data_IF_424869184911
#
_entry.id   IF_424869184911
#
_cell.length_a   1.000
_cell.length_b   1.000
_cell.length_c   1.000
_cell.angle_alpha   90.00
_cell.angle_beta   90.00
_cell.angle_gamma   90.00
#
_symmetry.space_group_name_H-M   'P 1'
#
loop_
_entity.id
_entity.type
_entity.pdbx_description
1 polymer ?
#
# COMPACT_ATOMS: atom_id res chain seq x y z
N UNK A 1 21.83 -7.26 -23.98
CA UNK A 1 20.84 -6.17 -24.33
C UNK A 1 21.54 -4.81 -23.85
N UNK A 2 20.56 -3.90 -24.08
CA UNK A 2 21.24 -2.39 -24.25
C UNK A 2 20.60 -1.80 -22.80
N UNK A 3 20.71 -1.30 -22.16
CA UNK A 3 19.96 -0.78 -20.44
C UNK A 3 19.50 0.53 -20.56
N UNK A 4 18.28 0.67 -20.45
CA UNK A 4 18.01 1.82 -19.98
C UNK A 4 17.91 2.21 -18.80
N UNK A 5 17.16 3.62 -17.89
CA UNK A 5 17.19 3.58 -17.12
C UNK A 5 15.69 4.61 -16.95
N UNK A 6 15.47 4.03 -15.47
CA UNK A 6 14.20 4.80 -14.78
C UNK A 6 14.24 5.92 -14.80
N UNK A 7 13.00 6.57 -14.16
CA UNK A 7 12.90 8.30 -13.62
C UNK A 7 13.86 8.51 -12.57
N UNK A 8 14.01 7.26 -11.77
CA UNK A 8 15.38 7.79 -10.63
C UNK A 8 16.51 7.55 -10.81
N UNK A 9 17.13 6.98 -11.73
CA UNK A 9 18.10 6.71 -12.71
C UNK A 9 18.55 5.16 -12.32
N UNK A 10 18.06 4.43 -12.33
CA UNK A 10 18.29 3.11 -11.89
C UNK A 10 18.21 2.06 -13.06
N UNK A 11 19.24 1.47 -13.27
CA UNK A 11 19.38 0.50 -14.54
C UNK A 11 17.97 -0.46 -14.86
N UNK A 12 17.48 -0.74 -15.78
CA UNK A 12 16.54 -1.79 -16.32
C UNK A 12 16.96 -2.63 -17.66
N UNK A 13 17.20 -3.70 -17.83
CA UNK A 13 17.41 -4.66 -18.06
C UNK A 13 16.30 -4.59 -19.68
N UNK A 14 16.27 -3.39 -20.65
CA UNK A 14 15.64 -3.87 -21.49
C UNK A 14 16.20 -3.00 -22.41
N UNK A 15 15.71 -3.28 -24.14
CA UNK A 15 15.81 -1.90 -24.96
C UNK A 15 14.58 -1.07 -25.32
N UNK A 16 13.58 -1.52 -24.44
CA UNK A 16 12.28 -0.70 -24.97
C UNK A 16 12.02 0.62 -23.60
N UNK A 17 12.45 1.94 -24.59
CA UNK A 17 11.87 2.86 -23.17
C UNK A 17 10.50 2.45 -23.20
N UNK A 18 9.75 2.37 -23.98
CA UNK A 18 8.30 2.58 -23.70
C UNK A 18 7.77 1.08 -22.19
N UNK A 19 8.36 0.27 -22.63
CA UNK A 19 8.64 -0.96 -21.48
C UNK A 19 8.89 -0.04 -19.98
N UNK A 20 10.65 1.22 -19.88
CA UNK A 20 10.08 1.72 -18.61
C UNK A 20 9.46 2.92 -18.22
N UNK A 21 8.56 3.17 -19.17
CA UNK A 21 7.86 4.49 -19.22
C UNK A 21 6.58 4.01 -18.19
N UNK A 22 5.92 2.80 -19.11
CA UNK A 22 5.00 2.02 -18.29
C UNK A 22 5.32 1.63 -16.68
N UNK A 23 6.75 1.21 -16.88
CA UNK A 23 6.43 0.54 -15.05
C UNK A 23 6.89 1.73 -14.62
N UNK A 24 7.49 3.24 -14.61
CA UNK A 24 7.72 4.30 -14.29
C UNK A 24 6.39 4.40 -13.95
N UNK A 25 5.12 4.82 -14.44
CA UNK A 25 3.68 5.03 -14.34
C UNK A 25 3.05 4.12 -12.92
N UNK A 26 3.51 2.78 -13.52
CA UNK A 26 3.04 1.81 -12.46
C UNK A 26 3.46 1.76 -10.95
N UNK A 27 4.72 2.82 -10.69
CA UNK A 27 5.12 2.49 -9.64
C UNK A 27 4.53 3.48 -9.28
N UNK A 28 4.49 5.21 -10.01
CA UNK A 28 3.69 6.00 -9.54
C UNK A 28 2.01 5.83 -9.10
N UNK A 29 1.39 5.25 -9.88
CA UNK A 29 0.25 4.71 -9.82
C UNK A 29 0.25 4.00 -8.60
N UNK A 30 1.07 3.17 -8.67
CA UNK A 30 0.84 2.18 -6.99
C UNK A 30 1.22 2.90 -5.44
N UNK A 31 2.18 4.00 -6.04
CA UNK A 31 2.83 4.44 -4.42
C UNK A 31 1.17 5.50 -4.29
N UNK A 32 0.82 6.12 -5.01
CA UNK A 32 -0.28 6.97 -4.73
C UNK A 32 -1.62 6.14 -4.86
N UNK A 33 -2.09 5.46 -4.47
CA UNK A 33 -3.06 4.07 -4.52
C UNK A 33 -4.20 4.18 -5.64
N UNK A 34 -3.69 4.39 -6.75
CA UNK A 34 -4.19 4.15 -8.12
C UNK A 34 -4.64 3.24 -8.26
N UNK A 35 -5.66 2.75 -9.82
CA UNK A 35 -6.42 1.71 -9.90
C UNK A 35 -5.27 1.24 -11.24
N UNK A 36 -4.68 1.73 -12.22
CA UNK A 36 -4.00 1.74 -13.26
C UNK A 36 -2.58 0.80 -12.88
N UNK A 37 -2.11 0.57 -11.68
CA UNK A 37 -0.91 -0.03 -11.90
C UNK A 37 -0.51 -1.12 -12.45
N UNK A 38 -1.36 -2.17 -12.58
CA UNK A 38 -1.79 -3.43 -13.29
C UNK A 38 -2.01 -2.91 -14.57
N UNK A 39 -2.35 -2.07 -15.37
CA UNK A 39 -2.67 -2.13 -16.77
C UNK A 39 -1.43 -1.66 -17.06
N UNK A 40 -0.83 -0.61 -16.19
CA UNK A 40 0.82 -0.18 -17.17
C UNK A 40 1.73 -1.22 -17.39
N UNK A 41 1.75 -2.30 -16.09
CA UNK A 41 2.33 -3.54 -15.86
C UNK A 41 1.69 -4.45 -17.09
N UNK A 42 0.84 -4.69 -17.74
CA UNK A 42 0.43 -5.12 -18.50
C UNK A 42 1.13 -4.21 -19.50
N UNK A 43 0.99 -3.27 -20.21
CA UNK A 43 1.18 -2.49 -21.26
C UNK A 43 3.12 -2.48 -21.11
N UNK A 44 4.01 -2.24 -20.14
CA UNK A 44 5.25 -2.68 -20.08
C UNK A 44 5.79 -3.69 -20.62
N UNK A 45 4.65 -5.36 -20.14
CA UNK A 45 4.79 -6.50 -21.01
C UNK A 45 4.49 -6.60 -22.24
N UNK A 46 3.45 -5.79 -23.04
CA UNK A 46 3.23 -5.91 -24.22
C UNK A 46 4.14 -4.98 -25.02
N UNK A 47 5.38 -4.45 -24.44
CA UNK A 47 6.31 -3.64 -25.02
C UNK A 47 7.40 -4.16 -24.45
N UNK A 48 7.64 -5.12 -24.07
CA UNK A 48 8.90 -6.32 -23.74
C UNK A 48 8.48 -7.16 -22.81
N UNK A 49 8.03 -8.58 -23.61
CA UNK A 49 7.56 -9.94 -22.67
C UNK A 49 8.96 -10.09 -21.81
N UNK A 50 10.15 -9.65 -21.63
CA UNK A 50 11.28 -10.14 -21.47
C UNK A 50 11.69 -9.18 -20.24
N UNK A 51 11.21 -8.05 -19.71
CA UNK A 51 11.20 -7.29 -18.79
C UNK A 51 10.94 -8.01 -17.33
N UNK A 52 12.38 -8.36 -16.64
CA UNK A 52 12.12 -8.95 -15.49
C UNK A 52 11.27 -8.13 -14.41
N UNK A 53 11.29 -6.88 -14.42
CA UNK A 53 10.84 -5.93 -13.61
C UNK A 53 9.36 -5.76 -13.59
N UNK A 54 9.29 -5.76 -15.10
CA UNK A 54 7.74 -6.62 -15.26
C UNK A 54 7.15 -7.41 -14.81
N UNK A 55 7.75 -8.38 -15.36
CA UNK A 55 7.11 -9.81 -14.66
C UNK A 55 7.18 -9.60 -13.38
N UNK A 56 8.14 -9.26 -12.23
CA UNK A 56 7.92 -9.23 -10.86
C UNK A 56 6.69 -8.29 -10.17
N UNK A 57 6.90 -7.10 -11.07
CA UNK A 57 6.10 -6.21 -10.63
C UNK A 57 4.43 -6.86 -10.89
N UNK A 58 4.40 -7.47 -11.79
CA UNK A 58 3.23 -8.40 -12.44
C UNK A 58 2.74 -9.19 -10.81
N UNK A 59 3.74 -9.98 -10.28
CA UNK A 59 3.94 -10.90 -9.12
C UNK A 59 3.32 -10.07 -7.54
N UNK A 60 3.82 -9.46 -7.47
CA UNK A 60 3.82 -8.69 -6.57
C UNK A 60 2.32 -7.87 -6.36
N UNK A 61 2.15 -7.11 -7.13
CA UNK A 61 0.54 -6.88 -7.87
C UNK A 61 -0.43 -7.52 -7.58
N UNK A 62 -0.37 -9.05 -8.21
CA UNK A 62 -0.91 -10.04 -7.86
C UNK A 62 -1.63 -10.69 -6.49
N UNK A 63 0.00 -10.95 -5.91
CA UNK A 63 0.06 -11.10 -4.34
C UNK A 63 -0.45 -9.88 -3.60
N UNK A 64 -0.56 -8.73 -3.64
CA UNK A 64 -1.63 -7.58 -2.99
C UNK A 64 -3.23 -7.63 -3.74
N UNK A 65 -3.16 -8.74 -4.30
CA UNK A 65 -4.88 -8.68 -4.01
C UNK A 65 -5.41 -9.75 -3.26
N UNK A 66 -4.33 -10.51 -2.73
CA UNK A 66 -4.97 -11.58 -1.56
C UNK A 66 -5.98 -12.60 -1.85
N UNK A 67 -5.78 -13.12 -3.47
CA UNK A 67 -6.68 -13.96 -3.93
C UNK A 67 -6.24 -15.14 -4.33
N UNK A 68 -6.75 -16.54 -3.67
CA UNK A 68 -6.24 -17.80 -4.17
C UNK A 68 -5.88 -17.88 -5.77
N UNK A 69 -6.98 -17.26 -6.22
CA UNK A 69 -7.36 -17.39 -8.29
C UNK A 69 -6.47 -17.07 -8.73
N UNK A 70 -5.37 -15.89 -8.58
CA UNK A 70 -4.24 -15.43 -9.44
C UNK A 70 -2.75 -16.16 -8.99
N UNK A 71 -2.93 -17.22 -8.31
CA UNK A 71 -1.72 -18.12 -7.72
C UNK A 71 -0.94 -18.68 -9.37
N UNK A 72 -1.80 -19.41 -10.51
CA UNK A 72 -1.22 -19.70 -11.41
C UNK A 72 -0.74 -18.18 -12.35
N UNK A 73 -1.66 -17.30 -12.40
CA UNK A 73 -0.99 -16.11 -13.25
C UNK A 73 0.43 -15.60 -12.16
N UNK A 74 0.81 -15.86 -11.23
CA UNK A 74 1.84 -15.36 -10.44
C UNK A 74 3.33 -16.50 -10.91
N UNK A 75 2.58 -17.37 -10.76
CA UNK A 75 3.43 -18.92 -11.41
C UNK A 75 4.36 -18.72 -12.84
N UNK A 76 3.35 -18.52 -13.75
CA UNK A 76 3.36 -18.05 -14.97
C UNK A 76 4.23 -16.57 -14.94
N UNK A 77 3.98 -16.03 -14.18
CA UNK A 77 5.58 -14.46 -13.98
C UNK A 77 7.10 -15.03 -13.62
N UNK A 78 6.80 -16.19 -12.86
CA UNK A 78 8.25 -16.43 -12.14
C UNK A 78 8.68 -17.65 -13.12
N UNK A 79 7.88 -18.42 -14.03
CA UNK A 79 8.65 -19.71 -15.25
C UNK A 79 8.88 -18.62 -16.20
N UNK A 80 8.23 -16.96 -16.36
CA UNK A 80 8.61 -16.30 -17.67
C UNK A 80 10.25 -15.83 -17.40
N UNK A 81 10.32 -15.20 -15.79
CA UNK A 81 11.28 -14.96 -15.06
C UNK A 81 12.93 -15.56 -15.57
N UNK A 82 12.47 -17.06 -15.28
CA UNK A 82 13.34 -18.14 -15.24
C UNK A 82 13.77 -18.39 -16.19
N UNK A 83 12.87 -17.76 -17.62
CA UNK A 83 13.40 -18.30 -18.99
C UNK A 83 13.42 -16.82 -20.00
N UNK A 84 14.35 -16.00 -19.10
CA UNK A 84 14.52 -14.71 -19.84
C UNK A 84 16.15 -15.07 -20.52
N UNK A 85 16.16 -14.84 -21.51
CA UNK A 85 17.15 -15.16 -22.67
C UNK A 85 18.87 -14.92 -21.81
N UNK A 86 18.84 -13.78 -21.80
CA UNK A 86 20.03 -12.88 -21.00
C UNK A 86 20.31 -13.14 -19.48
N UNK A 87 19.40 -13.58 -18.69
CA UNK A 87 19.17 -14.04 -17.62
C UNK A 87 19.00 -12.39 -16.98
N UNK A 88 19.09 -12.97 -15.49
CA UNK A 88 18.90 -11.32 -15.02
C UNK A 88 19.82 -10.83 -14.40
N UNK A 89 19.66 -9.76 -14.36
CA UNK A 89 20.85 -8.40 -13.49
C UNK A 89 20.72 -8.59 -11.87
N UNK A 90 21.54 -8.54 -11.16
CA UNK A 90 21.62 -8.27 -10.00
C UNK A 90 20.38 -7.94 -8.98
N UNK A 91 19.86 -6.91 -9.49
CA UNK A 91 18.75 -5.89 -9.17
C UNK A 91 17.49 -6.36 -9.23
N UNK A 92 17.34 -7.71 -10.10
CA UNK A 92 16.00 -8.26 -11.00
C UNK A 92 16.50 -9.37 -9.98
N UNK A 93 17.29 -10.56 -9.91
CA UNK A 93 17.76 -11.40 -8.95
C UNK A 93 17.25 -11.24 -7.71
N UNK A 94 17.63 -10.13 -7.13
CA UNK A 94 16.77 -10.33 -5.83
C UNK A 94 15.26 -9.44 -5.91
N UNK A 95 14.99 -9.15 -6.83
CA UNK A 95 13.28 -9.00 -6.78
C UNK A 95 12.73 -10.45 -7.34
N UNK A 96 13.20 -11.12 -7.90
CA UNK A 96 12.80 -12.85 -8.29
C UNK A 96 12.61 -13.12 -7.17
N UNK A 97 14.10 -13.34 -6.44
CA UNK A 97 14.03 -13.93 -5.06
C UNK A 97 12.89 -13.78 -4.17
N UNK A 98 12.69 -12.43 -4.19
CA UNK A 98 11.70 -12.08 -2.79
C UNK A 98 10.15 -11.87 -3.12
N UNK A 99 9.90 -12.15 -4.60
CA UNK A 99 8.94 -12.61 -5.36
C UNK A 99 8.46 -14.00 -4.48
N UNK A 100 9.59 -15.26 -5.36
CA UNK A 100 9.53 -16.45 -5.01
C UNK A 100 8.98 -16.58 -3.44
N UNK A 101 9.90 -16.08 -2.38
CA UNK A 101 9.85 -16.56 -0.90
C UNK A 101 8.81 -15.76 -0.31
N UNK A 102 8.18 -15.05 -1.37
CA UNK A 102 6.48 -14.01 -0.68
C UNK A 102 5.33 -15.46 -1.15
N UNK A 103 5.65 -15.82 -2.66
CA UNK A 103 4.87 -16.84 -2.79
C UNK A 103 4.27 -17.93 -1.98
N UNK A 104 5.59 -18.43 -1.20
CA UNK A 104 5.98 -19.73 -0.27
C UNK A 104 5.64 -19.16 0.96
N UNK A 105 4.92 -17.96 1.28
CA UNK A 105 4.63 -17.54 2.70
C UNK A 105 5.80 -17.57 3.49
N UNK A 106 7.28 -17.42 2.34
CA UNK A 106 8.40 -17.15 3.13
C UNK A 106 8.53 -15.32 3.37
N UNK A 107 7.83 -14.71 4.50
CA UNK A 107 7.51 -13.37 4.27
C UNK A 107 9.26 -12.96 5.00
N UNK A 108 10.02 -12.96 5.70
CA UNK A 108 10.93 -12.91 6.58
C UNK A 108 12.22 -13.33 5.04
N UNK A 109 12.06 -14.28 4.62
CA UNK A 109 13.06 -13.83 3.41
C UNK A 109 13.06 -12.99 2.02
N UNK A 110 11.37 -12.79 1.81
CA UNK A 110 10.90 -11.54 1.04
C UNK A 110 11.40 -10.50 1.40
N UNK A 111 11.62 -9.94 2.75
CA UNK A 111 11.82 -8.47 3.34
C UNK A 111 13.09 -8.34 3.34
N UNK A 112 13.75 -9.60 3.40
CA UNK A 112 15.43 -9.49 3.41
C UNK A 112 15.92 -9.32 2.41
N UNK A 113 15.32 -9.91 0.78
CA UNK A 113 15.34 -9.76 -0.34
C UNK A 113 15.52 -7.62 -0.41
N UNK A 114 14.40 -7.42 -0.25
CA UNK A 114 13.98 -5.98 -0.31
C UNK A 114 15.27 -5.14 0.65
N UNK A 115 15.16 -5.72 1.52
CA UNK A 115 16.16 -4.58 2.42
C UNK A 115 17.60 -4.78 1.96
N UNK A 116 18.26 -6.06 0.90
CA UNK A 116 19.49 -6.38 0.06
C UNK A 116 19.00 -5.33 -1.00
N UNK A 117 17.83 -5.15 -1.86
CA UNK A 117 17.85 -4.29 -2.80
C UNK A 117 18.23 -2.68 -2.28
N UNK A 118 17.73 -2.60 -1.18
CA UNK A 118 17.70 -0.83 -0.73
C UNK A 118 19.57 -0.40 0.00
N UNK A 119 19.69 -1.67 0.41
CA UNK A 119 21.60 -1.36 0.41
C UNK A 119 22.02 -0.96 -0.72
N UNK A 120 22.03 -1.77 -1.91
CA UNK A 120 22.90 -0.90 -3.15
C UNK A 120 21.96 -0.35 -3.92
N UNK A 121 20.48 -0.36 -3.98
CA UNK A 121 20.00 0.59 -4.32
C UNK A 121 19.04 1.26 -3.71
N UNK A 122 19.11 2.24 -2.69
CA UNK A 122 18.49 2.86 -1.68
C UNK A 122 17.12 3.79 -2.37
N UNK A 123 17.43 3.95 -3.86
CA UNK A 123 16.43 4.85 -4.83
C UNK A 123 15.20 3.41 -5.13
N UNK A 124 15.25 2.11 -4.98
CA UNK A 124 14.40 1.27 -5.65
C UNK A 124 13.41 1.58 -4.82
N UNK A 125 12.25 2.56 -5.13
CA UNK A 125 10.76 2.83 -4.04
C UNK A 125 9.77 1.19 -3.94
N UNK A 126 9.87 0.77 -5.32
CA UNK A 126 8.90 -0.56 -5.30
C UNK A 126 9.51 -1.63 -3.89
N UNK A 127 10.53 -1.68 -3.69
CA UNK A 127 11.39 -2.34 -2.99
C UNK A 127 11.32 -1.81 -1.51
N UNK A 128 10.98 -0.78 -1.13
CA UNK A 128 10.54 0.38 -0.08
C UNK A 128 9.26 -0.12 -0.08
N UNK A 129 8.23 0.48 -0.70
CA UNK A 129 7.05 0.41 -0.51
C UNK A 129 6.19 -1.23 -0.36
N UNK A 130 7.10 -2.24 -0.66
CA UNK A 130 6.96 -3.56 -0.55
C UNK A 130 7.50 -3.98 1.10
N UNK A 131 8.48 -3.65 1.19
CA UNK A 131 8.93 -3.89 2.58
C UNK A 131 8.33 -3.37 3.66
N UNK A 132 8.49 -2.36 3.32
CA UNK A 132 6.90 -1.23 4.16
C UNK A 132 6.02 -2.08 5.00
N UNK A 133 4.95 -1.99 3.18
CA UNK A 133 3.86 -2.99 3.55
C UNK A 133 3.93 -4.35 4.37
N UNK A 134 4.98 -5.43 3.88
CA UNK A 134 5.59 -6.46 4.58
C UNK A 134 5.69 -6.13 6.31
N UNK A 135 6.59 -5.93 6.60
CA UNK A 135 7.60 -5.03 7.93
C UNK A 135 5.98 -4.08 9.07
N UNK A 136 5.20 -3.57 8.31
CA UNK A 136 3.97 -3.55 8.74
C UNK A 136 3.29 -4.45 9.21
N UNK A 137 2.62 -5.10 8.01
CA UNK A 137 1.55 -6.49 8.29
C UNK A 137 2.50 -7.74 9.43
N UNK A 138 3.40 -7.66 9.66
CA UNK A 138 4.64 -8.47 10.73
C UNK A 138 4.68 -7.69 11.98
N UNK A 139 3.95 -6.90 12.68
CA UNK A 139 4.16 -5.66 13.59
C UNK A 139 5.94 -5.12 13.49
N UNK A 140 6.80 -4.94 12.85
CA UNK A 140 7.91 -5.12 12.49
C UNK A 140 8.46 -3.22 12.66
N UNK A 141 8.01 -2.57 13.52
CA UNK A 141 7.48 -1.56 13.75
C UNK A 141 8.91 -0.49 13.67
N UNK A 142 10.53 -1.09 14.45
CA UNK A 142 10.87 -0.70 14.34
C UNK A 142 11.97 -0.83 13.24
N UNK A 143 11.67 -2.05 12.81
CA UNK A 143 12.80 -2.42 11.35
C UNK A 143 11.87 -1.22 10.08
N UNK A 144 10.42 -1.44 10.21
CA UNK A 144 9.94 -0.24 8.98
C UNK A 144 10.42 1.05 9.59
N UNK A 145 10.43 1.66 10.61
CA UNK A 145 11.59 3.01 10.74
C UNK A 145 13.24 2.97 10.68
N UNK A 146 13.59 1.97 10.87
CA UNK A 146 14.87 1.76 10.53
C UNK A 146 15.45 2.05 8.54
N UNK A 147 14.48 0.92 8.25
CA UNK A 147 15.01 0.64 6.83
C UNK A 147 14.70 1.98 5.92
N UNK A 148 13.29 2.63 6.20
CA UNK A 148 13.14 4.27 5.75
C UNK A 148 13.26 5.01 5.98
N UNK A 149 14.37 5.51 7.18
CA UNK A 149 15.62 5.87 7.40
C UNK A 149 16.62 6.02 6.72
N UNK A 150 17.36 4.71 6.62
CA UNK A 150 18.63 3.96 6.00
C UNK A 150 18.99 4.45 4.66
N UNK A 151 17.52 4.95 4.09
CA UNK A 151 17.65 5.15 2.44
C UNK A 151 17.15 6.49 2.40
N UNK A 152 16.68 7.46 3.37
CA UNK A 152 16.18 8.89 3.13
C UNK A 152 17.36 10.10 2.81
N UNK A 153 18.32 9.47 3.14
CA UNK A 153 19.75 10.50 2.49
C UNK A 153 20.13 10.15 1.34
N UNK A 154 19.32 9.36 0.70
CA UNK A 154 19.64 9.22 -0.81
C UNK A 154 18.92 9.69 -1.79
N UNK A 155 17.57 10.44 -1.31
CA UNK A 155 16.79 11.27 -2.18
C UNK A 155 16.52 12.50 -1.58
N UNK A 156 16.37 13.56 -2.59
CA UNK A 156 16.18 14.82 -2.86
C UNK A 156 15.14 14.94 -3.50
N UNK A 157 14.36 16.35 -2.80
CA UNK A 157 13.69 17.05 -2.45
C UNK A 157 12.77 17.33 -4.06
N UNK A 158 13.04 17.03 -5.47
CA UNK A 158 13.00 16.65 -6.66
C UNK A 158 12.70 15.72 -7.40
N UNK A 159 12.99 14.74 -6.72
CA UNK A 159 12.78 13.21 -6.86
C UNK A 159 11.75 12.33 -7.09
N UNK A 160 11.20 12.19 -8.26
CA UNK A 160 9.88 11.13 -8.04
C UNK A 160 9.72 10.27 -7.35
N UNK A 161 8.43 10.36 -6.35
CA UNK A 161 8.55 9.52 -5.25
C UNK A 161 8.64 10.13 -3.97
N UNK A 162 9.38 11.17 -3.78
CA UNK A 162 10.20 11.93 -2.30
C UNK A 162 9.27 12.24 -1.72
N UNK A 163 8.11 12.64 -2.05
CA UNK A 163 7.03 12.40 -0.73
C UNK A 163 6.37 11.33 -0.45
N UNK A 164 6.34 10.74 -1.36
CA UNK A 164 5.67 9.27 -0.74
C UNK A 164 6.45 8.16 0.05
N UNK A 165 7.98 8.66 -0.13
CA UNK A 165 8.90 8.44 0.79
C UNK A 165 8.83 8.68 1.99
N UNK A 166 8.28 10.06 2.18
CA UNK A 166 8.45 10.79 3.44
C UNK A 166 7.28 10.50 4.22
N UNK A 167 5.85 10.46 3.48
CA UNK A 167 4.57 9.57 3.95
C UNK A 167 5.27 8.13 4.46
N UNK A 168 5.79 7.44 4.29
CA UNK A 168 5.94 6.15 4.79
C UNK A 168 7.17 6.18 5.63
N UNK A 169 7.83 7.34 6.11
CA UNK A 169 8.54 7.52 7.09
C UNK A 169 7.70 8.29 8.39
N UNK A 170 6.86 8.80 8.10
CA UNK A 170 5.79 9.61 8.64
C UNK A 170 5.01 8.26 9.43
N UNK A 171 4.62 7.78 9.03
CA UNK A 171 3.66 6.48 9.14
C UNK A 171 4.98 5.69 10.35
N UNK A 172 6.01 5.53 9.37
CA UNK A 172 7.02 4.44 10.48
C UNK A 172 6.89 5.13 12.28
N UNK A 173 7.64 6.51 11.82
CA UNK A 173 7.63 7.39 13.38
C UNK A 173 6.26 6.81 14.44
N UNK A 174 5.23 7.15 13.56
CA UNK A 174 3.78 7.06 14.70
C UNK A 174 3.83 5.27 15.00
N UNK A 175 4.41 4.53 14.06
CA UNK A 175 3.89 3.17 14.80
C UNK A 175 5.19 2.77 15.69
N UNK A 176 6.00 4.07 16.05
CA UNK A 176 7.33 3.90 16.92
C UNK A 176 6.92 4.43 18.34
N UNK A 177 5.66 5.40 18.07
CA UNK A 177 5.31 6.11 19.10
C UNK A 177 5.85 7.97 18.87
N UNK A 178 6.81 7.89 17.88
CA UNK A 178 7.31 9.18 17.36
C UNK A 178 6.32 10.54 17.13
N UNK A 179 5.49 10.58 17.39
CA UNK A 179 4.30 11.31 17.19
C UNK A 179 4.44 12.92 16.09
N UNK A 180 5.44 13.26 17.13
CA UNK A 180 5.65 14.81 16.86
C UNK A 180 6.36 15.23 15.25
N UNK A 181 7.85 14.11 15.06
CA UNK A 181 8.31 13.85 13.95
C UNK A 181 7.35 13.35 13.03
N UNK A 182 6.39 12.21 13.25
CA UNK A 182 5.80 11.53 12.30
C UNK A 182 4.45 12.70 11.62
N UNK A 183 3.70 13.54 12.66
CA UNK A 183 3.28 14.78 11.69
C UNK A 183 3.68 15.37 11.34
N UNK A 184 5.41 15.99 11.36
CA UNK A 184 5.83 16.90 10.68
C UNK A 184 6.18 16.68 9.75
N UNK A 185 6.88 15.34 9.28
CA UNK A 185 6.65 14.32 7.71
C UNK A 185 5.26 14.44 6.96
N UNK A 186 4.40 13.31 8.15
CA UNK A 186 3.50 13.57 7.26
C UNK A 186 2.75 14.86 6.47
N UNK A 187 2.36 15.75 6.91
CA UNK A 187 1.84 17.28 6.95
C UNK A 187 2.91 17.77 5.57
N UNK A 188 4.37 17.84 5.53
CA UNK A 188 5.00 17.87 4.47
C UNK A 188 4.96 17.30 3.34
N UNK A 189 4.50 15.67 3.76
CA UNK A 189 4.51 14.96 2.32
C UNK A 189 2.84 15.39 1.81
N UNK A 190 2.03 15.30 2.72
CA UNK A 190 0.83 15.76 2.52
C UNK A 190 0.55 17.24 1.84
N UNK A 191 1.40 18.21 1.91
CA UNK A 191 1.23 19.52 1.48
C UNK A 191 2.30 19.08 -0.41
N UNK A 192 3.13 18.55 0.14
CA UNK A 192 4.10 18.03 -1.30
C UNK A 192 2.85 17.55 -2.84
N UNK A 193 2.40 16.24 -2.18
CA UNK A 193 1.31 15.06 -2.63
C UNK A 193 -0.18 15.50 -1.93
N UNK A 194 -1.13 16.04 -2.11
CA UNK A 194 -2.13 15.91 -1.47
C UNK A 194 -3.04 14.83 -2.04
N UNK A 195 -2.71 13.92 -2.70
CA UNK A 195 -3.11 12.51 -2.96
C UNK A 195 -2.78 11.13 -2.51
N UNK A 196 -1.54 11.75 -1.61
CA UNK A 196 -0.88 10.37 -1.08
C UNK A 196 -1.77 10.20 0.38
N UNK A 197 -1.94 9.30 0.28
CA UNK A 197 -3.26 8.71 0.89
C UNK A 197 -2.38 7.82 2.06
N UNK A 198 -1.41 7.46 1.76
CA UNK A 198 -0.38 7.08 3.06
C UNK A 198 -0.20 8.40 4.06
N UNK A 199 0.16 9.28 3.68
CA UNK A 199 1.16 10.64 4.40
C UNK A 199 -0.27 10.93 4.94
N UNK A 200 -1.10 11.19 4.31
CA UNK A 200 -2.74 11.49 4.95
C UNK A 200 -3.39 10.92 6.00
N UNK A 201 -3.22 9.77 5.61
CA UNK A 201 -3.52 8.36 6.92
C UNK A 201 -2.22 8.38 8.00
N UNK A 202 -1.14 8.66 7.83
CA UNK A 202 -0.01 8.57 8.98
C UNK A 202 -0.12 10.06 10.09
N UNK A 203 -0.67 10.73 9.53
CA UNK A 203 -1.07 12.65 10.20
C UNK A 203 -2.22 11.76 11.03
N UNK A 204 -3.40 11.44 10.88
CA UNK A 204 -4.76 10.95 10.92
C UNK A 204 -4.35 10.00 12.19
N UNK A 205 -3.56 8.81 12.25
CA UNK A 205 -2.97 8.42 13.21
C UNK A 205 -2.26 8.66 14.69
N UNK A 206 -1.70 9.71 14.32
CA UNK A 206 -0.86 10.89 15.15
C UNK A 206 -2.16 11.75 15.86
N UNK A 207 -3.19 12.00 14.92
CA UNK A 207 -4.16 12.89 15.70
C UNK A 207 -4.73 12.31 16.34
N UNK A 208 -5.46 10.31 16.25
CA UNK A 208 -5.98 9.74 17.04
C UNK A 208 -5.16 9.23 18.32
N UNK A 209 -4.13 8.92 17.99
CA UNK A 209 -3.25 8.90 19.53
C UNK A 209 -2.63 9.73 20.44
N UNK A 210 -2.93 10.63 19.82
CA UNK A 210 -2.42 11.98 20.77
C UNK A 210 -4.46 12.78 21.13
N UNK A 211 -5.59 11.46 20.77
CA UNK A 211 -6.81 12.63 21.16
C UNK A 211 -7.16 13.90 20.26
N UNK A 212 -6.85 14.31 19.45
CA UNK A 212 -6.75 15.56 18.94
C UNK A 212 -7.86 15.35 18.25
N UNK A 213 -8.85 14.67 18.49
CA UNK A 213 -10.17 14.24 17.56
C UNK A 213 -10.62 15.62 16.56
N UNK A 214 -11.31 16.11 17.30
CA UNK A 214 -11.62 18.13 16.39
C UNK A 214 -10.28 18.08 15.46
N UNK A 215 -9.27 18.17 15.67
CA UNK A 215 -8.42 18.52 14.51
C UNK A 215 -8.16 17.59 13.80
N UNK A 216 -8.56 16.30 14.28
CA UNK A 216 -8.29 15.02 12.90
C UNK A 216 -9.73 15.36 12.52
N UNK A 217 -10.80 15.45 12.60
CA UNK A 217 -11.99 15.48 11.94
C UNK A 217 -11.88 16.90 10.90
N UNK A 218 -11.35 17.93 11.14
CA UNK A 218 -10.68 18.33 10.22
C UNK A 218 -9.74 18.73 9.05
N UNK A 219 -8.64 17.68 9.88
CA UNK A 219 -7.44 17.39 8.81
C UNK A 219 -8.06 16.51 7.36
N UNK A 220 -9.27 15.44 7.97
CA UNK A 220 -9.76 14.61 7.09
C UNK A 220 -11.35 15.38 6.30
N UNK A 221 -11.21 16.65 6.29
CA UNK A 221 -12.48 17.40 5.73
C UNK A 221 -11.97 17.61 4.17
N UNK A 222 -11.69 16.90 3.67
CA UNK A 222 -11.97 16.42 2.24
C UNK A 222 -13.12 16.74 1.25
N UNK A 223 -13.67 16.95 0.41
CA UNK A 223 -14.53 16.44 -0.57
C UNK A 223 -14.82 15.34 -0.97
N UNK A 224 -15.81 14.53 -1.16
CA UNK A 224 -15.64 13.27 -1.42
C UNK A 224 -15.10 12.89 -2.70
N UNK A 225 -15.21 13.41 -3.95
CA UNK A 225 -14.92 13.20 -4.98
C UNK A 225 -13.38 12.91 -4.93
N UNK A 226 -12.59 14.37 -4.37
CA UNK A 226 -11.48 14.05 -4.31
C UNK A 226 -10.35 13.17 -4.11
N UNK A 227 -11.03 11.60 -3.52
CA UNK A 227 -10.17 10.72 -4.07
C UNK A 227 -10.70 9.64 -4.96
N UNK A 228 -11.97 10.08 -5.42
CA UNK A 228 -12.64 9.22 -6.73
C UNK A 228 -11.93 8.52 -7.41
N UNK A 229 -10.55 8.37 -7.39
CA UNK A 229 -9.66 7.94 -8.88
C UNK A 229 -9.03 6.79 -7.57
N UNK A 230 -8.70 7.32 -6.30
CA UNK A 230 -7.97 6.15 -5.42
C UNK A 230 -8.87 4.95 -5.29
N UNK A 231 -7.49 3.47 -5.16
CA UNK A 231 -8.01 2.60 -4.47
C UNK A 231 -8.96 2.18 -3.71
N UNK A 232 -9.16 0.89 -2.68
CA UNK A 232 -9.59 0.57 -1.51
C UNK A 232 -9.27 1.35 -0.33
N UNK A 233 -8.12 1.60 -0.44
CA UNK A 233 -7.15 2.35 0.93
C UNK A 233 -7.91 3.55 1.29
N UNK A 234 -8.82 4.43 -0.11
CA UNK A 234 -9.50 5.73 0.51
C UNK A 234 -10.80 5.04 1.50
N UNK A 235 -11.12 4.05 1.60
CA UNK A 235 -11.82 3.60 2.31
C UNK A 235 -11.53 3.78 3.79
N UNK A 236 -9.97 2.96 4.10
CA UNK A 236 -9.52 3.12 5.41
C UNK A 236 -9.69 4.67 5.88
N UNK A 237 -8.96 5.63 4.90
CA UNK A 237 -8.60 6.54 5.82
C UNK A 237 -9.76 7.66 5.60
N UNK A 238 -11.21 7.15 5.59
CA UNK A 238 -12.72 7.53 5.82
C UNK A 238 -12.93 7.32 7.12
N UNK A 239 -12.63 5.50 7.03
CA UNK A 239 -12.98 4.63 8.77
C UNK A 239 -11.95 6.08 9.86
N UNK A 240 -10.78 6.41 9.80
CA UNK A 240 -10.43 7.59 10.79
C UNK A 240 -11.34 8.66 11.07
N UNK A 241 -11.91 9.13 9.57
CA UNK A 241 -12.92 10.38 10.03
C UNK A 241 -14.32 9.90 10.64
N UNK A 242 -14.46 8.81 10.68
CA UNK A 242 -15.58 8.57 11.22
C UNK A 242 -15.04 7.75 12.54
N UNK A 243 -13.92 7.50 13.14
CA UNK A 243 -13.31 7.39 14.45
C UNK A 243 -13.34 8.74 15.28
N UNK A 244 -12.95 9.45 14.36
CA UNK A 244 -12.96 11.03 14.89
C UNK A 244 -14.37 11.72 15.18
N UNK A 245 -15.22 11.12 14.83
CA UNK A 245 -17.05 11.80 14.82
C UNK A 245 -17.47 11.02 15.74
N UNK A 246 -17.24 9.37 15.76
CA UNK A 246 -17.86 8.74 16.95
C UNK A 246 -16.93 9.09 18.04
N UNK A 247 -15.84 9.59 18.40
CA UNK A 247 -14.77 10.48 19.42
C UNK A 247 -15.30 11.46 20.28
N UNK A 248 -16.14 12.02 19.36
CA UNK A 248 -16.73 13.30 19.15
C UNK A 248 -18.69 13.20 19.33
N UNK A 249 -18.61 11.80 19.65
CA UNK A 249 -20.60 11.57 20.29
C UNK A 249 -21.49 12.21 18.49
N UNK A 250 -20.32 12.29 17.45
CA UNK A 250 -21.33 13.15 15.84
C UNK A 250 -21.30 11.38 15.34
N UNK A 251 -22.41 10.77 16.06
CA UNK A 251 -22.42 9.28 15.65
C UNK A 251 -23.29 9.57 14.34
N UNK A 252 -24.11 10.56 13.83
CA UNK A 252 -24.84 10.45 12.63
C UNK A 252 -24.06 10.97 11.30
N UNK A 253 -23.05 11.62 11.49
CA UNK A 253 -21.66 11.78 11.07
C UNK A 253 -20.53 10.05 10.53
N UNK A 254 -20.81 9.68 11.62
CA UNK A 254 -20.01 8.20 11.97
C UNK A 254 -20.78 7.60 10.72
N UNK A 255 -22.30 7.14 11.18
CA UNK A 255 -22.77 6.38 10.34
C UNK A 255 -23.57 6.85 8.99
N UNK A 256 -23.21 8.01 8.79
CA UNK A 256 -23.42 8.36 7.31
C UNK A 256 -21.77 8.54 6.90
N UNK A 257 -20.89 8.10 7.28
CA UNK A 257 -19.55 7.96 6.95
C UNK A 257 -19.29 6.20 6.54
N UNK A 258 -20.13 5.86 7.38
CA UNK A 258 -20.18 4.23 7.38
C UNK A 258 -20.76 3.91 6.04
N UNK A 259 -22.48 4.46 5.86
CA UNK A 259 -23.01 4.27 4.31
C UNK A 259 -22.39 4.57 3.12
N UNK A 260 -22.02 5.74 2.94
CA UNK A 260 -21.01 6.29 1.68
C UNK A 260 -20.00 6.09 1.73
N UNK A 261 -19.04 5.54 2.34
CA UNK A 261 -17.46 5.74 2.00
C UNK A 261 -16.98 3.87 2.20
N UNK A 262 -17.67 3.74 3.72
CA UNK A 262 -17.29 2.29 3.70
C UNK A 262 -18.01 1.07 3.19
N UNK A 263 -19.19 1.06 3.01
CA UNK A 263 -20.27 0.07 2.79
C UNK A 263 -20.51 0.30 1.43
N UNK A 264 -19.60 -0.01 0.49
CA UNK A 264 -19.65 -0.70 -0.34
C UNK A 264 -19.98 -2.31 -0.51
N UNK A 265 -21.32 -2.38 -0.09
CA UNK A 265 -21.61 -3.49 0.04
C UNK A 265 -21.90 -4.82 -1.14
N UNK A 266 -20.83 -4.29 -2.41
CA UNK A 266 -20.20 -5.19 -3.20
C UNK A 266 -19.14 -5.36 -3.91
N UNK A 267 -18.12 -4.81 -2.59
CA UNK A 267 -16.44 -4.55 -3.41
C UNK A 267 -16.20 -5.79 -2.59
N UNK A 268 -15.24 -6.51 -3.68
CA UNK A 268 -14.42 -7.25 -3.49
C UNK A 268 -13.30 -7.67 -3.12
N UNK A 269 -13.26 -6.73 -1.93
CA UNK A 269 -11.51 -6.48 -1.15
C UNK A 269 -12.23 -6.58 0.53
N UNK A 270 -11.29 -7.23 1.00
CA UNK A 270 -11.13 -8.07 2.34
C UNK A 270 -10.97 -6.72 3.47
N UNK A 271 -10.16 -5.60 3.19
CA UNK A 271 -9.91 -4.72 4.19
C UNK A 271 -11.34 -3.84 4.64
N UNK A 272 -12.61 -3.77 4.11
CA UNK A 272 -13.33 -3.34 4.20
C UNK A 272 -14.13 -4.28 5.29
N UNK A 273 -13.98 -5.32 5.65
CA UNK A 273 -14.57 -5.92 6.81
C UNK A 273 -14.24 -5.93 8.09
N UNK A 274 -13.15 -5.38 8.25
CA UNK A 274 -12.33 -5.26 9.60
C UNK A 274 -12.63 -3.45 9.88
N UNK A 275 -12.98 -2.92 8.93
CA UNK A 275 -12.82 -1.32 9.59
C UNK A 275 -14.34 -1.67 9.38
N UNK A 276 -14.98 -2.29 9.02
CA UNK A 276 -16.56 -2.22 9.18
C UNK A 276 -16.95 -2.84 10.57
N UNK A 277 -16.58 -3.86 10.66
CA UNK A 277 -16.92 -4.75 11.96
C UNK A 277 -16.19 -3.76 13.14
N UNK A 278 -14.80 -3.28 13.16
CA UNK A 278 -14.62 -2.94 13.79
C UNK A 278 -15.15 -1.40 14.69
N UNK A 279 -16.18 -0.58 13.18
CA UNK A 279 -16.63 0.60 13.67
C UNK A 279 -17.96 0.38 13.91
N UNK A 280 -18.71 -0.48 13.30
CA UNK A 280 -20.12 -0.96 14.03
C UNK A 280 -19.96 -1.73 15.26
N UNK A 281 -18.99 -2.45 15.87
CA UNK A 281 -18.77 -2.24 17.38
C UNK A 281 -18.60 -1.46 18.50
N UNK A 282 -18.20 -0.80 17.38
CA UNK A 282 -17.79 0.88 18.70
C UNK A 282 -18.74 1.29 18.71
N UNK A 283 -20.14 1.51 17.46
CA UNK A 283 -21.24 2.22 18.11
C UNK A 283 -21.77 1.61 18.75
N UNK A 284 -22.01 0.38 18.80
CA UNK A 284 -23.30 -0.51 19.39
C UNK A 284 -22.52 -0.35 21.23
N UNK A 285 -21.24 -0.26 21.56
CA UNK A 285 -20.79 -0.12 22.58
C UNK A 285 -20.71 1.37 23.32
N UNK A 286 -20.97 2.49 22.42
CA UNK A 286 -21.89 3.81 22.79
C UNK A 286 -22.95 3.80 22.58
N UNK A 287 -23.85 2.46 22.18
CA UNK A 287 -25.21 2.34 22.69
C UNK A 287 -26.04 3.15 21.39
N UNK A 288 -25.37 3.07 20.59
CA UNK A 288 -25.75 3.17 18.91
C UNK A 288 -26.85 2.36 18.25
N UNK A 289 -27.80 2.43 17.76
CA UNK A 289 -28.49 1.44 17.21
C UNK A 289 -28.05 0.99 15.46
N UNK A 290 -27.35 -0.18 15.12
CA UNK A 290 -26.66 0.21 13.87
C UNK A 290 -27.76 -0.74 12.58
N UNK A 291 -28.91 -1.36 13.15
CA UNK A 291 -29.93 -1.28 12.09
C UNK A 291 -29.33 -3.14 11.85
N UNK A 292 -29.52 -3.35 10.23
CA UNK A 292 -29.11 -4.33 9.28
C UNK A 292 -27.74 -4.36 9.04
N UNK A 293 -26.97 -3.36 9.20
CA UNK A 293 -25.32 -3.37 8.64
C UNK A 293 -24.66 -4.96 9.25
N UNK A 294 -24.56 -5.43 10.08
CA UNK A 294 -24.19 -6.63 9.98
C UNK A 294 -24.51 -7.91 9.56
N UNK A 295 -25.81 -7.55 9.21
CA UNK A 295 -26.61 -8.99 7.93
C UNK A 295 -25.70 -8.44 6.73
N UNK A 296 -25.53 -6.96 6.20
CA UNK A 296 -25.23 -7.30 5.18
C UNK A 296 -23.35 -7.79 4.89
N UNK A 297 -22.71 -7.27 5.98
CA UNK A 297 -21.38 -7.63 7.08
C UNK A 297 -21.36 -9.33 6.67
N UNK A 298 -22.28 -9.64 7.50
CA UNK A 298 -22.15 -11.26 7.65
C UNK A 298 -22.05 -12.28 6.30
N UNK A 299 -23.13 -11.57 5.35
CA UNK A 299 -23.82 -11.77 3.99
C UNK A 299 -22.04 -11.80 3.26
N UNK A 300 -21.57 -10.75 3.35
CA UNK A 300 -20.44 -10.47 2.55
C UNK A 300 -19.61 -11.84 2.68
N UNK A 301 -19.14 -11.61 4.33
CA UNK A 301 -18.13 -12.48 4.80
C UNK A 301 -17.95 -13.92 4.69
N UNK A 302 -19.19 -14.56 4.50
CA UNK A 302 -19.28 -16.11 4.43
C UNK A 302 -19.17 -16.43 2.89
N UNK A 303 -18.68 -16.02 1.96
CA UNK A 303 -18.35 -16.16 0.83
C UNK A 303 -16.79 -15.80 0.38
N UNK A 304 -16.05 -15.99 1.79
CA UNK A 304 -14.69 -15.43 1.82
C UNK A 304 -13.86 -16.48 2.76
N UNK A 305 -14.71 -17.34 3.48
CA UNK A 305 -13.73 -17.98 4.48
C UNK A 305 -13.24 -19.04 4.14
N UNK A 306 -12.37 -18.75 3.15
CA UNK A 306 -11.27 -19.72 3.00
C UNK A 306 -10.08 -19.08 2.61
N UNK A 307 -10.19 -17.71 2.35
CA UNK A 307 -9.14 -16.26 1.94
C UNK A 307 -8.24 -16.45 2.81
N UNK A 308 -7.43 -17.37 3.69
CA UNK A 308 -6.40 -17.19 4.99
C UNK A 308 -5.10 -17.16 4.22
N UNK A 309 -4.50 -16.06 4.11
CA UNK A 309 -3.42 -15.56 2.72
C UNK A 309 -2.46 -14.58 3.62
N UNK A 310 -2.76 -13.89 4.48
CA UNK A 310 -2.64 -12.78 5.41
C UNK A 310 -2.65 -13.04 6.96
N UNK A 311 -1.54 -13.23 7.96
CA UNK A 311 -1.94 -13.73 8.99
C UNK A 311 -2.37 -12.34 9.85
N UNK A 312 -1.48 -11.40 9.44
CA UNK A 312 -2.06 -10.07 10.14
C UNK A 312 -3.96 -9.65 10.38
N UNK A 313 -4.46 -10.67 9.04
CA UNK A 313 -5.96 -10.47 8.94
C UNK A 313 -6.50 -11.78 9.67
N UNK A 314 -5.83 -12.94 9.69
CA UNK A 314 -6.57 -14.22 10.28
C UNK A 314 -6.74 -14.03 11.53
N UNK A 315 -5.84 -13.62 12.15
CA UNK A 315 -5.34 -13.42 14.00
C UNK A 315 -6.70 -12.35 14.25
#
# INVERSE_FOLDING_TARGET
MTMQQDIRGLEVTTASATAVSHLDNAVADYLDYGQNASSEVKAALEADPDCALAQCYRGYLLMMLENRAVFPKIQQALDNLANIPDGLNRREKLHAEALQAWVKGDLMNACLSWEAILNEWPRDVMALKLHHTMAFYTGRSHVLRSVVAGVLGEWDADMPGYSNVQGMYAYALEECGEYAEAERWGREASARNPGDLWAIHSVAHVLEMQGRYAEGSKWLDYPAEHWAKKNFFKAHVWWHNALFSLAQEDFGKALNIFDSELSSVNSDKYVDVSNQAALLKRLEIAGVDVGERWDALAAHSETRIHDHILPFRDA
#
